data_IF_923987040372
#
_entry.id   IF_923987040372
#
_cell.length_a   1.000
_cell.length_b   1.000
_cell.length_c   1.000
_cell.angle_alpha   90.00
_cell.angle_beta   90.00
_cell.angle_gamma   90.00
#
_symmetry.space_group_name_H-M   'P 1'
#
loop_
_entity.id
_entity.type
_entity.pdbx_description
1 polymer ?
#
# COMPACT_ATOMS: atom_id res chain seq x y z
N UNK A 1 -7.64 6.42 -2.47
CA UNK A 1 -7.55 5.81 -1.12
C UNK A 1 -8.91 5.97 -0.21
N UNK A 2 -9.42 4.83 0.63
CA UNK A 2 -10.93 5.65 1.62
C UNK A 2 -10.22 5.87 2.90
N UNK A 3 -9.24 5.51 3.61
CA UNK A 3 -8.75 5.91 4.53
C UNK A 3 -8.06 7.12 4.49
N UNK A 4 -8.17 7.92 3.24
CA UNK A 4 -7.97 9.58 2.87
C UNK A 4 -9.35 10.38 3.09
N UNK A 5 -10.70 10.25 2.82
CA UNK A 5 -11.66 10.71 2.81
C UNK A 5 -11.68 11.87 3.65
N UNK A 6 -12.29 12.97 3.08
CA UNK A 6 -12.53 14.46 3.58
C UNK A 6 -13.07 13.93 5.03
N UNK A 7 -14.50 13.07 5.13
CA UNK A 7 -15.03 12.74 6.51
C UNK A 7 -14.40 11.56 7.01
N UNK A 8 -14.04 11.89 8.10
CA UNK A 8 -13.68 10.76 9.04
C UNK A 8 -14.88 9.18 9.27
N UNK A 9 -15.31 8.60 8.74
CA UNK A 9 -16.36 7.34 8.39
C UNK A 9 -15.65 6.21 8.93
N UNK A 10 -13.96 6.46 9.72
CA UNK A 10 -13.53 5.14 10.22
C UNK A 10 -12.93 5.13 11.28
N UNK A 11 -13.25 4.91 12.50
CA UNK A 11 -12.21 4.53 13.24
C UNK A 11 -10.66 3.84 13.52
N UNK A 12 -10.85 3.00 12.82
CA UNK A 12 -9.70 2.00 12.46
C UNK A 12 -9.66 1.59 11.22
N UNK A 13 -8.77 0.78 10.72
CA UNK A 13 -7.96 0.62 9.46
C UNK A 13 -7.37 -0.74 9.64
N UNK A 14 -7.53 -2.11 8.82
CA UNK A 14 -6.28 -2.93 8.63
C UNK A 14 -6.20 -3.01 6.93
N UNK A 15 -5.24 -3.14 6.79
CA UNK A 15 -4.50 -3.67 5.68
C UNK A 15 -4.12 -5.03 5.81
N UNK A 16 -4.42 -5.98 4.99
CA UNK A 16 -3.73 -7.44 4.57
C UNK A 16 -3.15 -7.46 3.09
N UNK A 17 -1.89 -8.08 3.19
CA UNK A 17 -1.28 -8.13 1.70
C UNK A 17 -1.39 -6.85 0.84
N UNK A 18 -1.31 -5.97 1.45
CA UNK A 18 -1.83 -4.80 0.60
C UNK A 18 -0.94 -4.65 -0.60
N UNK A 19 -1.30 -4.51 -1.77
CA UNK A 19 -0.49 -3.62 -3.10
C UNK A 19 -0.36 -2.45 -3.13
N UNK A 20 0.67 -2.04 -2.66
CA UNK A 20 1.10 -0.61 -2.35
C UNK A 20 1.75 0.26 -3.75
N UNK A 21 2.19 -0.45 -4.66
CA UNK A 21 2.75 0.29 -6.01
C UNK A 21 2.27 -0.44 -6.89
N UNK A 22 1.69 -0.60 -7.79
CA UNK A 22 2.03 -1.67 -9.43
C UNK A 22 3.09 -1.96 -9.87
N UNK A 23 4.05 -1.29 -9.51
CA UNK A 23 5.20 -1.54 -10.31
C UNK A 23 5.82 -2.96 -9.27
N UNK A 24 5.29 -3.19 -7.82
CA UNK A 24 5.89 -4.04 -7.57
C UNK A 24 5.66 -5.42 -7.73
N UNK A 25 4.26 -5.60 -8.10
CA UNK A 25 3.42 -6.48 -8.55
C UNK A 25 3.36 -7.43 -10.54
N UNK A 26 2.94 -8.42 -10.13
CA UNK A 26 2.95 -9.15 -11.61
C UNK A 26 2.74 -8.50 -12.78
N UNK A 27 3.41 -8.30 -13.78
CA UNK A 27 3.91 -7.46 -14.76
C UNK A 27 2.58 -7.72 -16.19
N UNK A 28 2.23 -9.13 -16.13
CA UNK A 28 1.40 -9.42 -16.72
C UNK A 28 -0.03 -8.79 -16.53
N UNK A 29 -0.13 -8.69 -14.76
CA UNK A 29 -1.77 -8.01 -14.10
C UNK A 29 -1.46 -6.67 -14.32
N UNK A 30 -0.27 -5.51 -13.68
CA UNK A 30 -0.36 -4.43 -13.78
C UNK A 30 -0.35 -4.15 -15.41
N UNK A 31 0.28 -4.28 -16.16
CA UNK A 31 0.64 -3.80 -17.70
C UNK A 31 -1.26 -4.45 -18.38
N UNK A 32 -1.68 -5.17 -18.60
CA UNK A 32 -3.35 -5.34 -18.78
C UNK A 32 -4.11 -4.53 -18.47
N UNK A 33 -4.02 -3.87 -16.89
CA UNK A 33 -5.21 -2.36 -16.28
C UNK A 33 -4.22 -1.31 -16.25
N UNK A 34 -2.99 -1.16 -16.43
CA UNK A 34 -2.38 0.66 -16.84
C UNK A 34 -1.44 0.76 -17.71
N UNK A 35 -1.24 -0.26 -18.73
CA UNK A 35 -0.49 -0.31 -19.70
C UNK A 35 1.11 -0.38 -19.18
N UNK A 36 2.13 0.02 -20.03
CA UNK A 36 3.29 -0.28 -20.25
C UNK A 36 3.78 0.45 -19.22
N UNK A 37 4.78 0.56 -18.06
CA UNK A 37 5.37 1.14 -17.19
C UNK A 37 5.98 2.66 -18.24
N UNK A 38 6.59 2.45 -18.85
CA UNK A 38 7.32 3.56 -19.50
C UNK A 38 6.77 4.12 -20.21
N UNK A 39 5.19 4.10 -20.79
CA UNK A 39 4.79 5.06 -21.81
C UNK A 39 3.58 5.44 -21.23
N UNK A 40 3.26 4.74 -19.46
CA UNK A 40 2.21 4.33 -18.76
C UNK A 40 2.66 5.45 -17.45
N UNK A 41 3.65 5.99 -17.19
CA UNK A 41 4.47 6.05 -15.56
C UNK A 41 3.59 7.36 -14.52
N UNK A 42 2.66 8.04 -15.18
CA UNK A 42 1.94 8.68 -14.79
C UNK A 42 0.46 7.70 -14.03
N UNK A 43 0.24 6.83 -14.52
CA UNK A 43 -0.79 5.95 -14.33
C UNK A 43 -0.52 4.91 -13.11
N UNK A 44 1.04 4.94 -12.99
CA UNK A 44 1.47 4.18 -11.95
C UNK A 44 1.92 5.35 -10.76
N UNK A 45 2.32 6.47 -10.98
CA UNK A 45 2.19 7.29 -9.99
C UNK A 45 0.70 7.76 -9.28
N UNK A 46 0.10 7.16 -10.15
CA UNK A 46 -1.51 7.89 -9.55
C UNK A 46 -2.13 6.53 -8.73
N UNK A 47 -2.05 5.33 -9.32
CA UNK A 47 -2.62 4.37 -8.62
C UNK A 47 -1.49 3.63 -7.27
N UNK A 48 -0.06 4.52 -6.99
CA UNK A 48 0.67 4.01 -5.79
C UNK A 48 0.45 4.95 -4.68
N UNK A 49 0.12 4.04 -3.67
CA UNK A 49 -0.11 4.39 -2.48
C UNK A 49 0.94 5.03 -1.68
N UNK A 50 2.11 4.57 -2.40
CA UNK A 50 3.48 5.31 -1.56
C UNK A 50 3.72 6.21 -1.78
N UNK A 51 3.55 7.42 -3.14
CA UNK A 51 3.76 8.74 -3.45
C UNK A 51 2.88 9.58 -2.57
N UNK A 52 1.76 9.06 -1.85
CA UNK A 52 0.35 10.07 -1.40
C UNK A 52 -0.06 9.51 -0.14
N UNK A 53 0.73 9.32 0.52
CA UNK A 53 0.96 9.03 1.87
C UNK A 53 0.34 10.22 3.20
N UNK A 54 0.66 11.20 2.51
CA UNK A 54 0.17 12.52 3.54
C UNK A 54 -1.54 12.60 3.59
N UNK A 55 -2.20 12.39 4.67
CA UNK A 55 -3.60 13.09 4.27
C UNK A 55 -3.76 11.64 5.17
N UNK A 56 -3.52 10.58 5.70
CA UNK A 56 -4.25 9.98 6.55
C UNK A 56 -4.36 10.37 8.17
N UNK A 57 -6.10 9.99 7.74
CA UNK A 57 -6.88 10.60 9.15
C UNK A 57 -7.12 9.56 10.26
N UNK A 58 -6.83 7.89 9.55
CA UNK A 58 -7.19 7.24 10.99
C UNK A 58 -5.90 7.04 11.62
N UNK A 59 -6.42 6.96 12.76
CA UNK A 59 -5.65 6.71 14.43
C UNK A 59 -4.70 5.70 14.37
N UNK A 60 -5.55 4.37 14.08
CA UNK A 60 -5.45 2.86 14.30
C UNK A 60 -5.53 2.31 13.13
N UNK A 61 -3.84 2.35 12.65
CA UNK A 61 -3.75 1.38 11.50
C UNK A 61 -3.32 -0.32 11.78
N UNK A 62 -3.66 -1.53 11.37
CA UNK A 62 -3.50 -2.38 11.29
C UNK A 62 -2.66 -3.02 10.15
N UNK A 63 -1.79 -3.54 9.97
CA UNK A 63 -0.96 -3.69 8.88
C UNK A 63 -0.47 -5.07 9.25
N UNK A 64 -0.92 -6.29 7.90
CA UNK A 64 -0.57 -7.66 8.18
C UNK A 64 -0.24 -8.21 6.99
N UNK A 65 0.96 -8.91 7.14
CA UNK A 65 1.43 -9.52 5.41
C UNK A 65 2.06 -10.59 6.13
N UNK A 66 2.14 -11.98 4.87
CA UNK A 66 2.98 -12.88 5.18
C UNK A 66 4.08 -12.70 4.55
N UNK A 67 5.35 -13.65 5.57
CA UNK A 67 6.95 -13.29 5.06
C UNK A 67 7.24 -13.83 3.38
N UNK A 68 6.42 -15.25 3.62
CA UNK A 68 6.49 -15.89 2.04
C UNK A 68 4.76 -15.52 1.06
N UNK A 69 4.01 -14.88 0.96
CA UNK A 69 3.13 -14.70 0.36
C UNK A 69 3.96 -14.25 -1.03
N UNK A 70 3.84 -15.41 -1.49
CA UNK A 70 4.50 -15.42 -3.46
C UNK A 70 3.36 -14.54 -4.32
N UNK A 71 2.32 -13.79 -4.44
CA UNK A 71 1.89 -13.31 -5.08
C UNK A 71 1.60 -11.95 -4.63
N UNK A 72 1.79 -11.42 -3.33
CA UNK A 72 1.92 -9.94 -2.85
C UNK A 72 3.40 -10.02 -2.09
N UNK A 73 4.25 -9.58 -2.49
CA UNK A 73 5.55 -9.87 -2.18
C UNK A 73 5.78 -8.68 -0.76
N UNK A 74 6.60 -9.25 -0.09
CA UNK A 74 6.42 -8.54 1.68
C UNK A 74 7.09 -6.66 1.09
N UNK A 75 7.67 -6.84 0.01
CA UNK A 75 8.35 -5.46 0.02
C UNK A 75 6.83 -4.09 0.05
N UNK A 76 6.11 -4.94 -1.03
CA UNK A 76 4.62 -3.76 -0.53
C UNK A 76 4.37 -3.31 0.59
N UNK A 77 4.30 -3.87 1.86
CA UNK A 77 4.51 -3.74 3.24
C UNK A 77 5.68 -3.09 3.70
N UNK A 78 6.82 -3.16 3.76
CA UNK A 78 8.05 -2.77 3.77
C UNK A 78 8.26 -1.36 3.64
N UNK A 79 7.81 -0.81 2.26
CA UNK A 79 8.00 0.53 1.57
C UNK A 79 6.65 1.36 2.02
N UNK A 80 5.69 0.61 2.47
CA UNK A 80 4.45 1.11 3.05
C UNK A 80 4.67 1.92 4.84
N UNK A 81 5.19 0.81 5.35
CA UNK A 81 5.70 1.06 6.77
C UNK A 81 6.46 2.49 6.76
N UNK A 82 7.59 2.17 5.69
CA UNK A 82 8.89 2.97 5.94
C UNK A 82 8.29 4.61 5.44
N UNK A 83 7.19 4.82 5.06
CA UNK A 83 6.77 5.82 4.55
C UNK A 83 5.56 6.26 5.55
N UNK A 84 4.84 5.59 6.42
CA UNK A 84 3.99 5.40 7.24
C UNK A 84 4.95 6.09 8.20
N UNK A 85 6.25 5.40 8.81
CA UNK A 85 7.15 6.14 9.48
C UNK A 85 7.69 7.74 9.46
N UNK A 86 7.64 7.77 8.08
CA UNK A 86 8.38 8.87 7.39
C UNK A 86 7.20 10.10 7.56
N UNK A 87 5.61 9.68 7.62
CA UNK A 87 4.98 10.57 7.69
C UNK A 87 4.38 10.90 10.01
N UNK A 88 4.78 9.85 10.16
CA UNK A 88 4.48 10.34 11.83
C UNK A 88 3.51 9.22 12.10
N UNK A 89 3.04 8.65 10.85
CA UNK A 89 1.47 7.89 11.13
C UNK A 89 1.72 6.31 12.16
N UNK A 90 1.28 6.46 13.54
CA UNK A 90 1.13 4.92 14.33
C UNK A 90 0.33 4.37 13.42
N UNK A 91 0.97 3.10 13.23
CA UNK A 91 0.82 1.60 13.28
C UNK A 91 0.74 0.06 13.45
N UNK A 92 0.44 -0.45 14.13
CA UNK A 92 0.75 -1.69 14.11
C UNK A 92 1.09 -2.67 13.28
N UNK A 93 2.07 -3.62 13.46
CA UNK A 93 2.36 -4.90 12.49
C UNK A 93 2.12 -6.15 13.14
N UNK A 94 1.97 -6.96 11.64
CA UNK A 94 1.55 -8.28 12.06
C UNK A 94 1.91 -9.59 11.01
N UNK A 95 3.48 -9.98 11.09
CA UNK A 95 3.91 -10.74 10.28
C UNK A 95 3.72 -11.90 10.43
N UNK A 96 3.05 -13.13 9.23
CA UNK A 96 3.18 -13.93 9.56
C UNK A 96 4.23 -14.95 9.04
N UNK A 97 4.85 -15.83 9.48
CA UNK A 97 6.03 -16.49 8.91
C UNK A 97 5.69 -18.08 8.23
N UNK A 98 4.78 -18.46 7.85
CA UNK A 98 3.96 -19.27 7.06
C UNK A 98 2.58 -19.19 7.31
#
# INVERSE_FOLDING_TARGET
MILKASERPFKCGALIAPITDMRLYASAFSERYLGMPSAEDNMYQASSVLHNIHGFRVKNLLLVHGMADAKVHFQHSAELIKQLIKVGVNHTLQIYHQ
#
